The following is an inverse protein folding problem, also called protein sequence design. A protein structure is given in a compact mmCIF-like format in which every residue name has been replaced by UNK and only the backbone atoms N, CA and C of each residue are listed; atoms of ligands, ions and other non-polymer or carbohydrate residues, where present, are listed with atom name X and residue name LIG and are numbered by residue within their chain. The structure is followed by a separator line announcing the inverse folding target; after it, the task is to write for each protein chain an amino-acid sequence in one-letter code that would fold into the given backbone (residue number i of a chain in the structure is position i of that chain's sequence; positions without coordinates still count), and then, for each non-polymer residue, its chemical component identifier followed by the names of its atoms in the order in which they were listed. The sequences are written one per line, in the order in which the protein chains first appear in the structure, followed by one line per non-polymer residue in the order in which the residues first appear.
data_IF_151504092359
#
_entry.id   IF_151504092359
#
_cell.length_a   1.000
_cell.length_b   1.000
_cell.length_c   1.000
_cell.angle_alpha   90.00
_cell.angle_beta   90.00
_cell.angle_gamma   90.00
#
_symmetry.space_group_name_H-M   'P 1'
#
loop_
_entity.id
_entity.type
_entity.pdbx_description
1 polymer ?
#
# COMPACT_ATOMS: atom_id res chain seq x y z
N UNK A 1 -10.50 -5.20 -14.46
CA UNK A 1 -11.64 -5.62 -13.77
C UNK A 1 -11.32 -5.98 -12.22
N UNK A 2 -10.35 -6.35 -11.58
CA UNK A 2 -10.35 -6.89 -10.51
C UNK A 2 -9.79 -5.36 -9.35
N UNK A 3 -8.84 -4.46 -10.13
CA UNK A 3 -8.49 -3.29 -9.27
C UNK A 3 -9.59 -2.45 -9.41
N UNK A 4 -10.63 -2.46 -10.38
CA UNK A 4 -12.45 -1.58 -10.19
C UNK A 4 -13.10 -1.99 -9.67
N UNK A 5 -12.97 -3.71 -9.18
CA UNK A 5 -13.86 -4.13 -8.28
C UNK A 5 -13.20 -4.18 -6.70
N UNK A 6 -11.78 -3.78 -6.28
CA UNK A 6 -11.64 -3.15 -5.70
C UNK A 6 -11.85 -2.05 -5.11
N UNK A 7 -11.71 -1.08 -5.53
CA UNK A 7 -12.03 0.29 -5.91
C UNK A 7 -12.98 0.65 -5.58
N UNK A 8 -14.29 -0.11 -6.26
CA UNK A 8 -15.89 -0.17 -6.23
C UNK A 8 -16.43 -0.67 -5.13
N UNK A 9 -15.50 -1.35 -4.16
CA UNK A 9 -15.84 -2.10 -2.92
C UNK A 9 -15.45 -0.65 -2.20
N UNK A 10 -14.04 -0.32 -1.93
CA UNK A 10 -13.82 0.98 -1.50
C UNK A 10 -14.75 2.13 -1.06
N UNK A 11 -15.39 2.53 -2.43
CA UNK A 11 -16.16 3.43 -2.44
C UNK A 11 -17.78 2.86 -2.08
N UNK A 12 -17.95 1.82 -2.28
CA UNK A 12 -19.29 1.62 -1.52
C UNK A 12 -19.66 1.38 -0.75
N UNK A 13 -18.19 1.59 0.33
CA UNK A 13 -18.29 1.34 2.10
C UNK A 13 -18.59 0.65 2.76
N UNK A 14 -18.53 -0.61 2.25
CA UNK A 14 -18.85 -2.23 2.11
C UNK A 14 -17.31 -2.04 3.11
N UNK A 15 -17.44 -2.28 4.68
CA UNK A 15 -16.47 -2.01 5.54
C UNK A 15 -16.14 -1.01 6.01
N UNK A 16 -16.97 0.55 5.61
CA UNK A 16 -17.08 1.81 6.60
C UNK A 16 -18.25 2.17 6.64
N UNK A 17 -19.12 1.08 6.76
CA UNK A 17 -20.92 1.92 7.15
C UNK A 17 -20.99 1.02 8.50
N UNK A 18 -20.31 2.30 9.38
CA UNK A 18 -21.10 3.03 10.54
C UNK A 18 -21.71 4.02 10.30
N UNK A 19 -23.00 4.15 10.59
CA UNK A 19 -24.04 4.92 10.36
C UNK A 19 -23.78 6.28 11.23
N UNK A 20 -23.09 7.62 10.36
CA UNK A 20 -23.69 9.29 10.92
C UNK A 20 -24.78 9.26 11.17
N UNK A 21 -25.34 8.83 12.16
CA UNK A 21 -26.24 9.26 12.08
C UNK A 21 -26.14 10.14 13.80
N UNK A 22 -26.82 11.04 14.25
CA UNK A 22 -26.34 12.18 15.34
C UNK A 22 -26.70 11.60 16.28
N UNK A 23 -26.11 12.26 17.84
CA UNK A 23 -27.01 11.91 19.14
C UNK A 23 -25.91 11.24 20.26
N UNK A 24 -25.40 11.93 21.13
CA UNK A 24 -24.55 11.58 22.10
C UNK A 24 -25.11 9.66 22.25
N UNK A 25 -23.53 9.50 23.39
CA UNK A 25 -23.31 8.28 23.79
C UNK A 25 -22.65 7.48 22.64
N UNK A 26 -21.63 7.98 22.11
CA UNK A 26 -20.32 7.10 22.05
C UNK A 26 -19.21 6.41 22.75
N UNK A 27 -20.11 5.08 23.73
CA UNK A 27 -19.03 4.44 23.91
C UNK A 27 -18.14 4.30 23.54
N UNK A 28 -17.15 3.84 23.88
CA UNK A 28 -16.21 3.18 22.69
C UNK A 28 -16.38 1.56 23.03
N UNK A 29 -17.30 1.12 21.97
CA UNK A 29 -17.35 0.01 21.56
C UNK A 29 -16.27 -0.75 21.18
N UNK A 30 -15.00 -0.94 22.32
CA UNK A 30 -13.86 -1.66 21.91
C UNK A 30 -14.53 -3.26 21.48
N UNK A 31 -14.56 -3.39 20.29
CA UNK A 31 -14.43 -4.35 19.68
C UNK A 31 -13.84 -5.22 19.87
N UNK A 32 -13.92 -6.46 21.07
CA UNK A 32 -12.76 -7.58 21.34
C UNK A 32 -12.70 -8.55 20.03
N UNK A 33 -10.89 -8.57 20.04
CA UNK A 33 -10.33 -8.78 18.71
C UNK A 33 -10.54 -10.63 18.95
N UNK A 34 -11.99 -10.69 17.67
CA UNK A 34 -11.81 -12.23 17.64
C UNK A 34 -11.69 -12.50 16.76
N UNK A 35 -11.19 -13.84 15.98
CA UNK A 35 -10.39 -14.46 15.01
C UNK A 35 -11.21 -13.91 13.60
N UNK A 36 -12.80 -14.00 13.74
CA UNK A 36 -13.52 -13.09 12.82
C UNK A 36 -13.84 -11.81 12.52
N UNK A 37 -13.53 -11.16 13.66
CA UNK A 37 -12.52 -9.61 13.23
C UNK A 37 -11.03 -9.65 13.10
N UNK A 38 -10.78 -10.04 13.08
CA UNK A 38 -9.04 -9.89 12.70
C UNK A 38 -9.31 -10.30 11.49
N UNK A 39 -9.68 -11.65 10.50
CA UNK A 39 -10.03 -11.60 9.30
C UNK A 39 -10.99 -10.79 8.59
N UNK A 40 -11.88 -9.83 9.33
CA UNK A 40 -12.66 -9.12 8.57
C UNK A 40 -11.27 -7.52 8.30
N UNK A 41 -10.71 -7.48 9.49
CA UNK A 41 -9.25 -6.03 9.54
C UNK A 41 -8.37 -6.63 8.15
N UNK A 42 -7.84 -8.29 8.38
CA UNK A 42 -7.13 -8.47 7.38
C UNK A 42 -7.34 -8.31 5.72
N UNK A 43 -8.51 -8.82 5.34
CA UNK A 43 -9.44 -8.55 3.98
C UNK A 43 -9.57 -7.23 3.68
N UNK A 44 -9.78 -5.96 4.79
CA UNK A 44 -10.13 -5.11 4.53
C UNK A 44 -8.24 -4.27 4.15
N UNK A 45 -7.48 -4.73 4.75
CA UNK A 45 -6.39 -4.19 4.37
C UNK A 45 -5.61 -4.69 3.14
N UNK A 46 -5.97 -5.71 2.74
CA UNK A 46 -5.27 -7.17 1.77
C UNK A 46 -6.26 -6.35 0.25
N UNK A 47 -7.54 -5.83 0.00
CA UNK A 47 -8.59 -5.10 -0.75
C UNK A 47 -7.88 -3.79 -0.83
N UNK A 48 -7.63 -3.19 0.12
CA UNK A 48 -7.08 -1.80 0.12
C UNK A 48 -5.97 -1.65 -0.85
N UNK A 49 -4.95 -2.65 -0.17
CA UNK A 49 -3.27 -2.50 -0.82
C UNK A 49 -3.68 -3.34 -2.30
N UNK A 50 -4.63 -4.09 -3.09
CA UNK A 50 -4.80 -4.47 -4.07
C UNK A 50 -5.40 -2.98 -4.65
N UNK A 51 -6.59 -2.67 -4.05
CA UNK A 51 -6.78 -1.27 -4.96
C UNK A 51 -5.59 -0.21 -5.52
N UNK A 52 -4.97 0.20 -4.62
CA UNK A 52 -4.20 0.89 -4.39
C UNK A 52 -2.51 0.40 -5.52
N UNK A 53 -2.12 -0.64 -5.46
CA UNK A 53 -0.73 -1.05 -5.96
C UNK A 53 -0.99 -1.81 -6.89
N UNK A 54 -2.05 -2.59 -7.33
CA UNK A 54 -1.96 -3.25 -8.65
C UNK A 54 -2.41 -2.39 -10.04
N UNK A 55 -2.70 -0.82 -9.51
CA UNK A 55 -2.56 -0.01 -10.91
C UNK A 55 -1.49 0.25 -11.05
N UNK A 56 -0.11 0.22 -10.14
CA UNK A 56 1.23 0.74 -10.49
C UNK A 56 2.04 -0.35 -11.22
N UNK A 57 1.43 -1.87 -10.90
CA UNK A 57 2.02 -3.06 -11.49
C UNK A 57 1.27 -3.34 -12.59
N UNK A 58 0.26 -2.60 -13.07
CA UNK A 58 -0.88 -2.74 -14.40
C UNK A 58 1.07 -2.65 -15.74
N UNK A 59 1.80 -1.82 -16.02
CA UNK A 59 2.50 -2.11 -16.81
C UNK A 59 3.33 -3.36 -17.04
N UNK A 60 3.85 -3.72 -15.83
CA UNK A 60 4.93 -4.85 -15.37
C UNK A 60 3.63 -6.32 -16.09
N UNK A 61 2.37 -6.44 -15.47
CA UNK A 61 1.41 -7.34 -15.62
C UNK A 61 1.53 -7.69 -17.07
N UNK A 62 1.16 -6.47 -18.18
CA UNK A 62 0.63 -6.63 -19.26
C UNK A 62 1.99 -6.79 -20.36
N UNK A 63 3.33 -6.31 -19.38
CA UNK A 63 4.74 -6.96 -20.15
C UNK A 63 4.58 -8.51 -20.33
N UNK A 64 4.90 -8.90 -18.77
CA UNK A 64 4.87 -10.30 -18.80
C UNK A 64 3.73 -11.18 -19.64
N UNK A 65 2.32 -10.71 -19.80
CA UNK A 65 1.53 -11.45 -20.71
C UNK A 65 2.21 -11.47 -21.87
N UNK A 66 2.68 -10.29 -22.57
CA UNK A 66 2.82 -10.47 -24.03
C UNK A 66 4.27 -10.70 -24.58
N UNK A 67 4.73 -10.95 -23.51
CA UNK A 67 6.75 -11.70 -23.64
C UNK A 67 6.66 -13.38 -23.60
N UNK A 68 5.08 -13.60 -22.23
CA UNK A 68 4.41 -14.50 -22.35
C UNK A 68 3.98 -15.47 -23.94
N UNK A 69 2.89 -14.79 -24.36
CA UNK A 69 2.28 -15.01 -25.24
C UNK A 69 3.26 -15.34 -26.78
N UNK A 70 4.41 -14.44 -26.85
CA UNK A 70 5.19 -14.53 -27.87
C UNK A 70 6.32 -16.04 -27.34
N UNK A 71 6.60 -16.29 -26.27
CA UNK A 71 7.40 -17.29 -25.81
C UNK A 71 6.35 -18.50 -26.18
N UNK A 72 5.02 -18.72 -26.12
CA UNK A 72 4.37 -19.65 -26.18
C UNK A 72 4.23 -19.97 -28.00
N UNK A 73 4.46 -18.77 -28.34
CA UNK A 73 4.00 -19.00 -29.78
C UNK A 73 5.42 -19.67 -30.63
N UNK A 74 6.88 -19.12 -29.91
CA UNK A 74 7.54 -19.69 -29.94
C UNK A 74 8.11 -21.43 -29.70
N UNK A 75 6.88 -22.06 -29.69
CA UNK A 75 6.92 -23.54 -29.26
C UNK A 75 7.17 -23.63 -27.49
N UNK A 76 6.87 -22.73 -26.87
CA UNK A 76 7.28 -22.84 -24.98
C UNK A 76 5.57 -23.03 -24.35
N UNK A 77 6.02 -23.91 -23.16
CA UNK A 77 4.32 -23.84 -22.28
C UNK A 77 4.03 -22.47 -22.10
N UNK A 78 3.02 -22.14 -22.23
CA UNK A 78 1.75 -20.77 -21.85
C UNK A 78 1.62 -21.17 -20.38
N UNK A 79 2.07 -20.24 -19.71
CA UNK A 79 1.55 -19.89 -18.48
C UNK A 79 0.45 -18.11 -18.27
N UNK A 80 -0.56 -18.97 -17.14
CA UNK A 80 -1.48 -17.58 -17.35
C UNK A 80 -0.78 -16.48 -16.53
N UNK A 81 -1.45 -15.26 -17.19
CA UNK A 81 -0.99 -13.95 -16.66
C UNK A 81 -0.99 -14.23 -14.70
N UNK A 82 -2.85 -14.89 -14.63
CA UNK A 82 -3.18 -14.87 -12.78
C UNK A 82 -1.85 -15.46 -12.17
N UNK A 83 -1.33 -16.41 -12.67
CA UNK A 83 0.11 -17.16 -11.86
C UNK A 83 1.51 -15.85 -11.27
N UNK A 84 1.78 -15.16 -12.15
CA UNK A 84 2.25 -13.88 -12.22
C UNK A 84 1.60 -12.80 -11.26
N UNK A 85 0.76 -12.80 -11.12
CA UNK A 85 -0.16 -11.89 -10.39
C UNK A 85 -0.73 -12.36 -9.07
N UNK A 86 -0.34 -13.78 -8.77
CA UNK A 86 -1.02 -14.58 -7.35
C UNK A 86 0.86 -14.24 -6.82
N UNK A 87 1.59 -14.39 -7.46
CA UNK A 87 3.11 -14.39 -6.25
C UNK A 87 3.08 -12.55 -6.45
N UNK A 88 2.87 -11.74 -6.86
CA UNK A 88 2.45 -10.64 -6.62
C UNK A 88 1.60 -10.39 -5.12
N UNK A 89 0.32 -10.67 -5.44
CA UNK A 89 -0.37 -10.33 -4.67
C UNK A 89 -0.61 -11.11 -2.83
N UNK A 90 0.51 -12.00 -3.14
CA UNK A 90 0.54 -13.01 -2.01
C UNK A 90 1.97 -12.08 -1.15
N UNK A 91 2.98 -11.54 -2.00
CA UNK A 91 3.65 -10.56 -1.01
C UNK A 91 2.83 -9.70 -0.33
N UNK A 92 1.73 -8.70 -0.96
CA UNK A 92 1.09 -7.90 -0.33
C UNK A 92 -0.24 -8.49 0.71
N UNK A 93 -0.39 -9.82 0.73
CA UNK A 93 -0.83 -10.26 1.63
C UNK A 93 -0.16 -10.39 2.93
N UNK A 94 1.07 -10.93 2.82
CA UNK A 94 2.05 -10.56 4.12
C UNK A 94 1.81 -9.50 4.68
N UNK A 95 2.20 -8.45 3.76
CA UNK A 95 1.85 -6.92 4.00
C UNK A 95 1.11 -6.62 4.92
N UNK A 96 -0.50 -6.63 4.70
CA UNK A 96 -1.62 -6.73 5.21
C UNK A 96 -2.02 -7.33 6.27
N UNK A 97 -0.97 -8.73 6.57
CA UNK A 97 -0.91 -9.12 7.61
C UNK A 97 -0.11 -8.40 8.77
N UNK A 98 1.00 -8.07 8.63
CA UNK A 98 1.81 -7.34 9.33
C UNK A 98 1.24 -6.27 9.57
N UNK A 99 0.15 -5.44 8.44
CA UNK A 99 -0.51 -3.98 8.92
C UNK A 99 -1.79 -4.50 9.75
N UNK A 100 -2.35 -5.46 9.77
CA UNK A 100 -3.25 -6.05 10.57
C UNK A 100 -2.66 -6.10 12.08
N UNK A 101 -1.60 -7.05 12.58
CA UNK A 101 -0.99 -6.86 13.28
C UNK A 101 -0.57 -6.11 14.36
N UNK A 102 0.04 -5.15 13.37
CA UNK A 102 0.48 -3.64 14.10
C UNK A 102 -0.80 -2.90 14.26
N UNK A 103 -1.92 -2.95 13.45
CA UNK A 103 -2.96 -2.07 13.84
C UNK A 103 -3.64 -2.89 15.05
N UNK A 104 -3.76 -4.02 15.74
CA UNK A 104 -4.04 -4.86 16.68
C UNK A 104 -3.37 -4.16 18.23
N UNK A 105 -1.89 -3.98 17.76
CA UNK A 105 -0.88 -3.62 18.98
C UNK A 105 -1.12 -2.54 19.28
N UNK A 106 -1.39 -1.14 18.11
CA UNK A 106 -1.97 0.24 18.16
C UNK A 106 -2.77 0.16 18.87
N UNK A 107 -4.31 -0.73 18.53
CA UNK A 107 -5.66 -0.58 18.95
C UNK A 107 -5.78 -0.91 20.28
N UNK A 108 -5.11 -2.30 20.87
CA UNK A 108 -4.56 -2.64 22.37
C UNK A 108 -3.90 -1.35 23.61
N UNK A 109 -3.14 -0.90 23.12
CA UNK A 109 -2.57 0.11 23.52
C UNK A 109 -2.84 1.32 23.77
N UNK A 110 -4.45 1.74 22.60
CA UNK A 110 -5.32 2.93 23.09
C UNK A 110 -4.58 4.03 21.90
N UNK A 111 -3.50 3.75 20.73
CA UNK A 111 -3.13 4.50 20.83
C UNK A 111 -4.02 4.84 18.74
N UNK A 112 -4.86 4.01 18.75
CA UNK A 112 -5.90 4.21 17.76
C UNK A 112 -7.37 5.10 18.24
N UNK A 113 -7.89 5.57 17.38
CA UNK A 113 -8.88 6.30 17.54
C UNK A 113 -9.89 6.02 16.85
N UNK A 114 -11.35 5.73 17.11
CA UNK A 114 -12.29 5.36 15.98
C UNK A 114 -12.39 5.25 14.69
N UNK A 115 -11.43 6.19 14.08
CA UNK A 115 -11.03 6.43 12.92
C UNK A 115 -10.27 5.46 12.00
N UNK A 116 -8.86 4.79 13.54
CA UNK A 116 -8.52 4.20 13.20
C UNK A 116 -6.88 4.85 12.73
N UNK A 117 -7.27 5.85 12.96
CA UNK A 117 -5.73 6.82 12.50
C UNK A 117 -5.11 7.29 14.26
N UNK A 118 -4.52 7.48 13.94
CA UNK A 118 -3.06 7.53 15.29
C UNK A 118 -3.68 8.96 16.21
N UNK A 119 -3.80 8.82 17.31
CA UNK A 119 -4.72 9.53 18.21
C UNK A 119 -3.65 10.28 18.91
N UNK A 120 -2.31 10.30 18.84
CA UNK A 120 -1.52 10.66 19.55
C UNK A 120 -0.35 11.51 18.42
N UNK A 121 -0.33 12.98 18.50
CA UNK A 121 0.35 14.14 17.88
C UNK A 121 1.95 13.03 17.44
N UNK A 122 2.52 12.94 18.31
CA UNK A 122 3.60 12.63 18.32
C UNK A 122 4.42 11.36 17.45
N UNK A 123 2.83 10.24 17.64
CA UNK A 123 3.54 9.11 16.75
C UNK A 123 2.93 9.50 15.71
N UNK A 124 2.20 10.36 15.04
CA UNK A 124 1.88 10.89 13.57
C UNK A 124 3.00 11.96 12.89
N UNK A 125 3.30 12.68 13.78
CA UNK A 125 4.41 13.32 13.42
C UNK A 125 5.77 12.45 13.45
N UNK A 126 6.24 11.33 14.21
CA UNK A 126 7.27 10.52 13.95
C UNK A 126 6.89 9.09 12.48
N UNK A 127 6.13 9.00 12.56
CA UNK A 127 5.35 8.22 11.42
C UNK A 127 5.70 8.70 9.60
N UNK A 128 5.11 10.29 10.23
CA UNK A 128 5.84 11.09 8.47
C UNK A 128 6.92 11.60 8.70
N UNK A 129 7.80 11.87 9.51
CA UNK A 129 9.49 11.79 9.54
C UNK A 129 9.63 10.44 8.97
N UNK A 130 9.55 9.51 9.51
CA UNK A 130 10.10 8.28 9.22
C UNK A 130 9.59 7.74 7.80
N UNK A 131 8.34 8.12 7.25
CA UNK A 131 7.91 7.80 5.48
C UNK A 131 9.12 9.59 5.03
N UNK A 132 9.39 10.57 5.59
CA UNK A 132 10.22 11.47 4.67
C UNK A 132 11.88 11.25 4.66
N UNK A 133 11.90 10.48 6.00
CA UNK A 133 13.68 10.11 5.91
C UNK A 133 13.14 8.81 4.67
N UNK A 134 12.76 7.94 4.61
CA UNK A 134 12.73 6.84 4.00
C UNK A 134 12.14 7.36 2.51
N UNK A 135 11.46 8.59 1.85
CA UNK A 135 11.76 9.00 0.85
C UNK A 135 12.89 8.94 0.11
N UNK A 136 13.94 9.45 1.20
CA UNK A 136 15.39 9.94 0.15
C UNK A 136 16.20 9.06 0.66
N UNK A 137 15.91 7.38 1.41
CA UNK A 137 17.21 6.54 1.25
C UNK A 137 17.64 6.23 0.04
N UNK A 138 18.74 5.57 -0.13
CA UNK A 138 19.35 4.89 -1.45
C UNK A 138 18.54 3.48 -1.94
N UNK A 139 18.04 2.83 -0.43
CA UNK A 139 16.93 1.68 -0.55
C UNK A 139 16.26 1.49 -0.55
N UNK A 140 15.26 2.61 -0.87
CA UNK A 140 14.23 3.07 -1.60
C UNK A 140 14.26 3.07 -3.21
N UNK A 141 15.32 4.16 -3.03
CA UNK A 141 15.69 4.15 -4.67
C UNK A 141 15.97 3.50 -5.53
N UNK A 142 16.90 2.00 -5.17
CA UNK A 142 17.23 1.03 -5.29
C UNK A 142 15.95 0.14 -5.58
N UNK A 143 15.10 -0.14 -4.56
CA UNK A 143 13.93 -0.89 -4.74
C UNK A 143 13.11 -0.41 -6.22
N UNK A 144 13.00 1.03 -5.91
CA UNK A 144 12.09 2.23 -6.97
C UNK A 144 12.78 1.44 -8.24
N UNK A 145 13.83 1.65 -8.69
CA UNK A 145 14.43 1.31 -9.96
C UNK A 145 14.01 -0.34 -10.60
N UNK A 146 13.78 -1.22 -9.92
CA UNK A 146 13.36 -2.49 -9.99
C UNK A 146 12.01 -2.25 -10.44
N UNK A 147 11.51 -1.60 -9.53
CA UNK A 147 9.76 -1.32 -9.79
C UNK A 147 9.44 -0.63 -11.52
N UNK A 148 10.27 0.28 -11.23
CA UNK A 148 9.88 1.25 -12.34
C UNK A 148 10.54 0.36 -13.98
N UNK A 149 11.17 -0.29 -14.11
CA UNK A 149 11.56 -0.91 -15.02
C UNK A 149 10.98 -1.90 -16.04
N UNK A 150 9.79 -2.17 -16.17
CA UNK A 150 9.35 -3.79 -16.43
C UNK A 150 10.21 -4.77 -17.41
N UNK A 151 10.92 -4.10 -18.22
CA UNK A 151 11.56 -4.71 -19.56
C UNK A 151 12.71 -5.41 -18.90
N UNK A 152 13.88 -4.40 -18.43
CA UNK A 152 14.56 -4.64 -17.18
C UNK A 152 14.72 -5.49 -16.14
N UNK A 153 13.22 -5.76 -16.00
CA UNK A 153 12.87 -6.27 -15.25
C UNK A 153 12.71 -8.05 -15.55
N UNK A 154 11.92 -8.11 -16.04
CA UNK A 154 11.75 -9.17 -17.22
C UNK A 154 12.84 -10.07 -17.79
N UNK A 155 13.83 -9.08 -18.42
CA UNK A 155 15.55 -9.66 -19.16
C UNK A 155 16.36 -10.43 -18.56
N UNK A 156 16.39 -9.91 -16.77
CA UNK A 156 16.92 -9.87 -15.93
C UNK A 156 16.51 -11.33 -14.80
N UNK A 157 15.20 -11.72 -15.09
CA UNK A 157 14.29 -12.07 -14.04
C UNK A 157 13.73 -13.22 -14.71
N UNK A 158 13.85 -13.30 -16.13
CA UNK A 158 12.58 -14.33 -16.72
C UNK A 158 12.57 -15.61 -16.14
N UNK A 159 11.77 -16.53 -15.95
CA UNK A 159 11.87 -17.80 -15.24
C UNK A 159 10.63 -18.32 -16.40
N UNK A 160 10.83 -19.19 -17.23
CA UNK A 160 9.59 -20.24 -17.85
C UNK A 160 8.93 -20.91 -16.55
N UNK A 161 7.28 -21.36 -17.35
CA UNK A 161 6.41 -21.94 -16.28
C UNK A 161 6.08 -21.55 -15.34
N UNK A 162 5.20 -22.33 -14.86
CA UNK A 162 4.32 -21.68 -13.64
C UNK A 162 5.18 -21.09 -12.43
N UNK A 163 5.53 -22.18 -11.95
CA UNK A 163 7.15 -21.56 -10.82
C UNK A 163 7.96 -20.23 -11.17
N UNK A 164 8.05 -20.22 -12.64
CA UNK A 164 9.12 -19.03 -12.72
C UNK A 164 8.34 -17.83 -12.41
N UNK A 165 6.88 -17.95 -13.06
CA UNK A 165 5.73 -16.95 -13.10
C UNK A 165 5.72 -16.86 -11.82
N UNK A 166 5.18 -17.43 -11.18
CA UNK A 166 5.20 -16.81 -9.56
C UNK A 166 5.92 -16.42 -8.84
N UNK A 167 7.17 -17.06 -9.09
CA UNK A 167 8.38 -16.09 -8.77
C UNK A 167 8.74 -14.86 -8.67
N UNK A 168 8.17 -14.78 -10.25
CA UNK A 168 8.94 -13.54 -10.87
C UNK A 168 7.77 -12.58 -10.23
N UNK A 169 6.59 -13.03 -9.58
CA UNK A 169 5.19 -12.00 -9.12
C UNK A 169 5.82 -11.99 -7.65
N UNK A 170 6.42 -12.80 -6.68
CA UNK A 170 7.21 -12.58 -5.82
C UNK A 170 8.29 -11.44 -5.48
N UNK A 171 9.31 -11.68 -6.46
CA UNK A 171 10.22 -10.90 -6.75
C UNK A 171 9.40 -9.26 -7.19
N UNK A 172 8.76 -9.02 -7.76
CA UNK A 172 8.22 -8.20 -8.22
C UNK A 172 7.38 -7.29 -6.79
N UNK A 173 6.57 -8.16 -6.84
CA UNK A 173 5.81 -7.55 -5.56
C UNK A 173 6.81 -7.29 -3.90
N UNK A 174 8.06 -8.21 -3.96
CA UNK A 174 8.92 -7.66 -2.87
C UNK A 174 9.70 -6.18 -2.90
N UNK A 175 9.94 -5.93 -4.09
CA UNK A 175 10.30 -4.22 -5.07
C UNK A 175 9.02 -3.56 -4.61
N UNK A 176 8.06 -4.02 -4.68
CA UNK A 176 6.92 -3.24 -4.93
C UNK A 176 6.98 -2.79 -3.36
N UNK A 177 6.72 -3.93 -2.78
CA UNK A 177 6.56 -3.35 -1.00
C UNK A 177 7.57 -2.78 -0.80
N UNK A 178 8.78 -2.93 -0.83
CA UNK A 178 10.19 -2.45 -0.77
C UNK A 178 10.46 -0.97 -1.25
N UNK A 179 9.46 -0.23 -1.96
CA UNK A 179 9.46 1.09 -2.62
C UNK A 179 8.46 1.65 -2.10
N UNK A 180 7.53 1.35 -0.91
CA UNK A 180 6.24 2.24 -0.50
C UNK A 180 5.77 1.85 0.53
N UNK A 181 6.01 0.69 1.01
CA UNK A 181 5.64 0.31 2.48
C UNK A 181 5.93 1.26 3.77
N UNK A 182 6.63 2.25 3.95
CA UNK A 182 6.50 3.26 5.17
C UNK A 182 5.80 3.72 4.44
N UNK A 183 5.37 4.65 2.89
CA UNK A 183 4.42 5.59 2.70
C UNK A 183 3.36 4.59 2.95
N UNK A 184 2.92 3.55 2.79
CA UNK A 184 2.07 2.70 3.29
C UNK A 184 1.28 2.80 4.71
N UNK A 185 2.50 2.77 5.23
CA UNK A 185 2.43 3.03 6.95
C UNK A 185 1.74 4.07 7.24
N UNK A 186 2.00 5.64 6.76
CA UNK A 186 1.19 6.66 6.75
C UNK A 186 -0.67 6.19 6.35
N UNK A 187 -0.79 5.08 6.03
CA UNK A 187 -2.39 4.68 6.63
C UNK A 187 -2.91 5.09 7.94
N UNK A 188 -2.05 4.59 8.58
CA UNK A 188 -1.96 4.47 10.10
C UNK A 188 -2.69 5.95 10.84
N UNK A 189 -1.14 7.15 10.20
CA UNK A 189 -1.70 8.40 10.26
C UNK A 189 -3.02 8.73 10.12
N UNK A 190 -3.12 9.06 8.74
CA UNK A 190 -4.48 9.58 8.09
C UNK A 190 -5.74 8.71 8.26
N UNK A 191 -5.69 7.66 8.33
CA UNK A 191 -6.84 6.41 8.73
C UNK A 191 -7.16 5.81 7.50
N UNK A 192 -7.51 4.78 7.78
CA UNK A 192 -8.07 3.56 6.72
C UNK A 192 -9.59 4.57 6.03
N UNK A 193 -9.97 4.81 6.72
CA UNK A 193 -11.29 5.65 6.50
C UNK A 193 -11.54 7.01 5.49
N UNK A 194 -9.98 7.63 5.60
CA UNK A 194 -9.90 8.76 4.87
C UNK A 194 -9.91 8.60 3.37
N UNK A 195 -10.93 8.60 2.25
CA UNK A 195 -10.87 8.47 0.99
C UNK A 195 -9.67 9.32 0.42
N UNK A 196 -9.57 10.74 0.65
CA UNK A 196 -9.08 11.94 -0.01
C UNK A 196 -7.44 10.94 0.63
N UNK A 197 -6.87 10.97 1.40
CA UNK A 197 -5.79 10.29 2.08
C UNK A 197 -5.55 9.25 1.18
N UNK A 198 -6.00 7.87 1.22
CA UNK A 198 -5.91 6.88 0.36
C UNK A 198 -5.53 7.29 -0.91
N UNK A 199 -6.49 8.12 -1.53
CA UNK A 199 -5.98 8.68 -3.16
C UNK A 199 -5.34 9.27 -3.17
N UNK A 200 -4.83 10.00 -2.19
CA UNK A 200 -3.26 11.09 -1.91
C UNK A 200 -1.86 10.24 -2.20
N UNK A 201 -2.14 8.95 -1.60
CA UNK A 201 -1.07 8.36 -1.50
C UNK A 201 -0.72 7.24 -2.33
N UNK A 202 -2.20 7.12 -3.18
CA UNK A 202 -2.29 6.15 -4.39
C UNK A 202 -1.58 6.83 -5.75
N UNK A 203 -2.12 8.27 -5.60
CA UNK A 203 -1.14 9.19 -6.80
C UNK A 203 -0.28 8.90 -6.20
N UNK A 204 0.35 9.30 -5.49
CA UNK A 204 1.75 9.50 -5.16
C UNK A 204 2.74 8.82 -5.31
N UNK A 205 2.30 6.99 -5.33
CA UNK A 205 3.45 5.62 -5.33
C UNK A 205 3.05 5.63 -6.94
N UNK A 206 1.97 5.56 -7.25
CA UNK A 206 1.32 5.36 -9.18
C UNK A 206 2.21 6.65 -9.68
N UNK A 207 2.92 7.59 -9.33
CA UNK A 207 3.18 9.05 -9.83
C UNK A 207 4.92 8.63 -10.10
N UNK A 208 5.07 8.37 -8.48
CA UNK A 208 6.33 7.33 -8.05
C UNK A 208 6.89 6.51 -9.24
N UNK A 209 5.89 5.45 -9.52
CA UNK A 209 6.05 4.55 -10.49
C UNK A 209 6.47 4.34 -11.80
N UNK A 210 5.47 5.68 -12.41
CA UNK A 210 5.25 5.81 -13.68
C UNK A 210 6.39 7.35 -14.44
N UNK A 211 6.29 7.86 -12.98
CA UNK A 211 7.24 9.18 -13.96
C UNK A 211 8.71 8.59 -14.61
N UNK A 212 9.45 9.42 -15.19
CA UNK A 212 10.48 9.03 -15.94
C UNK A 212 11.71 9.34 -14.42
N UNK A 213 12.58 8.83 -14.45
CA UNK A 213 14.01 8.59 -13.75
C UNK A 213 14.55 9.81 -13.30
N UNK A 214 14.34 10.56 -12.46
CA UNK A 214 15.19 11.89 -12.54
C UNK A 214 13.93 13.65 -11.72
N UNK A 215 12.63 12.76 -11.66
CA UNK A 215 11.80 13.93 -11.45
C UNK A 215 11.67 14.10 -10.35
N UNK A 216 12.91 13.82 -9.03
CA UNK A 216 12.50 14.34 -7.71
C UNK A 216 11.70 14.39 -7.12
N UNK A 217 10.24 13.29 -7.63
CA UNK A 217 8.99 13.07 -6.72
C UNK A 217 9.25 12.26 -5.28
N UNK A 218 10.21 11.54 -5.13
CA UNK A 218 10.19 11.09 -3.79
C UNK A 218 10.71 11.85 -3.35
N UNK A 219 12.35 12.96 -3.72
CA UNK A 219 12.64 13.91 -2.84
C UNK A 219 11.76 15.08 -2.03
N UNK A 220 10.99 15.21 -3.52
CA UNK A 220 9.55 16.67 -3.03
C UNK A 220 8.79 16.12 -1.75
N UNK A 221 8.30 15.07 -1.90
CA UNK A 221 7.24 14.36 -0.90
C UNK A 221 8.00 13.97 0.31
N UNK A 222 9.31 13.53 0.16
CA UNK A 222 10.18 13.27 1.35
C UNK A 222 10.21 14.09 2.37
N UNK A 223 10.48 15.54 1.73
CA UNK A 223 11.01 17.29 2.57
C UNK A 223 8.89 17.41 2.79
N UNK A 224 8.09 17.03 2.33
CA UNK A 224 6.86 17.51 2.59
C UNK A 224 6.53 16.81 3.71
N UNK A 225 6.65 15.25 3.84
CA UNK A 225 6.04 14.91 5.01
C UNK A 225 7.12 15.11 6.04
N UNK A 226 8.54 15.32 6.30
CA UNK A 226 9.25 15.86 6.96
C UNK A 226 8.98 17.21 8.10
N UNK A 227 8.66 18.01 6.84
CA UNK A 227 8.24 19.41 7.39
C UNK A 227 6.78 19.00 8.27
N UNK A 228 5.82 18.48 7.65
CA UNK A 228 4.43 18.24 8.38
C UNK A 228 5.06 17.70 9.40
N UNK A 229 5.68 16.33 9.43
CA UNK A 229 6.18 15.81 10.79
C UNK A 229 6.64 16.81 11.91
N UNK A 230 7.95 17.41 11.50
CA UNK A 230 8.42 18.62 12.20
C UNK A 230 7.13 19.65 13.05
N UNK A 231 5.85 20.12 12.14
CA UNK A 231 5.07 21.12 12.58
C UNK A 231 4.07 20.33 13.18
N UNK A 232 3.55 19.16 13.55
CA UNK A 232 3.25 18.41 14.50
C UNK A 232 3.66 17.91 15.73
N UNK A 233 4.88 17.98 15.73
CA UNK A 233 5.69 17.62 17.27
C UNK A 233 5.89 18.86 17.56
N UNK A 234 5.56 20.00 17.26
CA UNK A 234 5.95 21.80 18.17
C UNK A 234 4.55 21.85 18.79
N UNK A 235 5.30 22.17 20.26
CA UNK A 235 3.87 22.79 20.67
C UNK A 235 2.77 23.76 20.60
N UNK A 236 1.96 22.89 20.52
CA UNK A 236 0.42 23.56 20.24
C UNK A 236 -0.23 23.59 18.91
N UNK A 237 0.67 22.53 17.99
CA UNK A 237 -0.22 22.34 16.93
C UNK A 237 -1.25 21.28 16.89
N UNK A 238 -2.80 21.86 16.57
CA UNK A 238 -3.63 20.93 16.90
C UNK A 238 -3.54 19.68 15.72
N UNK A 239 -3.71 18.41 15.70
CA UNK A 239 -4.37 17.25 15.05
C UNK A 239 -5.15 17.81 13.85
N UNK A 240 -4.70 18.48 13.16
CA UNK A 240 -5.38 18.50 11.93
C UNK A 240 -5.36 16.92 10.81
N UNK A 241 -5.82 16.08 11.50
CA UNK A 241 -5.97 14.76 10.99
C UNK A 241 -6.46 15.46 9.33
N UNK A 242 -6.18 15.05 8.32
CA UNK A 242 -6.39 15.22 6.96
C UNK A 242 -8.13 15.26 6.84
N UNK A 243 -8.90 16.40 6.64
CA UNK A 243 -10.39 16.80 6.54
C UNK A 243 -10.77 15.19 5.77
#
# INVERSE_FOLDING_TARGET
MMTLLAWAYLLSGAGMNMPMSMGDMAMPMVMAWTPRYALVVFLMWWVMMIAMMLPSAAPMILIFGTVNRKTAAAGKPYVPTAVFLAGYLLVWALFSLAATLAQYALETAGLLSPAMATAHRVSGGLLLLAAGIYQMTPLKHACLRHCRGPISFITRHWRPGSAGALRMGIVHGAFCVGCCWVVMGLLFYGGVMNLVWIIGLTLLVLLEKLAPPGHGIGSISGIVFMLWGLWLLLPGATPAGPL
#
